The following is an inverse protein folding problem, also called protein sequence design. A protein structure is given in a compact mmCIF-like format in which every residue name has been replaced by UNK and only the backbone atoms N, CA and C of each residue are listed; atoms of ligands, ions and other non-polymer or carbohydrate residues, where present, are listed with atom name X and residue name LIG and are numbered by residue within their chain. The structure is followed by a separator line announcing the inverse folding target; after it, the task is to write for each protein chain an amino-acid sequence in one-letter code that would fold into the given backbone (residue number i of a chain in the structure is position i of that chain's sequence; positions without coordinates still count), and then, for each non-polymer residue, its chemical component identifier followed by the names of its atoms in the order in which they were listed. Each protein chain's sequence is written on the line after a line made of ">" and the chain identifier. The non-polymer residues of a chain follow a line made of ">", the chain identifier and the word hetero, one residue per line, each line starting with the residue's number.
data_IF_463189241065
#
_entry.id   IF_463189241065
#
_cell.length_a   1.000
_cell.length_b   1.000
_cell.length_c   1.000
_cell.angle_alpha   90.00
_cell.angle_beta   90.00
_cell.angle_gamma   90.00
#
_symmetry.space_group_name_H-M   'P 1'
#
loop_
_entity.id
_entity.type
_entity.pdbx_description
1 polymer ?
#
# COMPACT_ATOMS: atom_id res chain seq x y z
N UNK A 1 -7.54 9.99 -16.71
CA UNK A 1 -6.88 9.85 -15.51
C UNK A 1 -6.84 11.02 -14.34
N UNK A 2 -6.54 10.87 -13.10
CA UNK A 2 -6.63 11.31 -12.24
C UNK A 2 -5.92 12.02 -12.07
N UNK A 3 -5.56 13.53 -11.81
CA UNK A 3 -4.86 14.55 -11.43
C UNK A 3 -4.22 14.20 -9.91
N UNK A 4 -3.02 13.29 -10.02
CA UNK A 4 -1.89 13.30 -8.81
C UNK A 4 -1.27 14.80 -8.31
N UNK A 5 -1.12 15.19 -7.32
CA UNK A 5 0.44 16.22 -6.95
C UNK A 5 1.34 15.51 -6.36
N UNK A 6 2.41 15.92 -6.73
CA UNK A 6 4.18 14.88 -6.20
C UNK A 6 5.17 16.44 -6.40
N UNK A 7 5.54 15.94 -5.21
CA UNK A 7 7.01 16.49 -5.22
C UNK A 7 7.91 15.64 -5.36
N UNK A 8 9.05 15.55 -6.18
CA UNK A 8 9.94 14.83 -6.42
C UNK A 8 11.24 14.70 -4.99
N UNK A 9 11.58 14.38 -3.86
CA UNK A 9 12.27 14.72 -3.37
C UNK A 9 12.66 13.58 -1.86
N UNK A 10 13.81 13.41 -0.97
CA UNK A 10 13.95 12.48 -0.15
C UNK A 10 12.67 12.45 1.23
N UNK A 11 13.23 11.28 1.56
CA UNK A 11 12.85 11.31 2.95
C UNK A 11 12.57 12.41 3.41
N UNK A 12 10.58 12.71 4.12
CA UNK A 12 10.30 14.64 4.84
C UNK A 12 10.09 15.29 3.47
N UNK A 13 10.26 15.01 2.38
CA UNK A 13 9.60 15.73 1.40
C UNK A 13 8.79 15.55 1.04
N UNK A 14 7.59 16.63 2.62
CA UNK A 14 6.02 16.36 2.50
C UNK A 14 5.17 17.24 1.43
N UNK A 15 3.84 16.56 1.45
CA UNK A 15 2.94 17.99 0.66
C UNK A 15 1.97 18.25 1.91
N UNK A 16 1.05 19.67 1.35
CA UNK A 16 0.25 20.02 1.89
C UNK A 16 -1.17 18.92 1.97
N UNK A 17 -1.91 19.41 3.09
CA UNK A 17 -3.07 18.44 3.17
C UNK A 17 -3.87 18.53 2.37
N UNK A 18 -4.11 19.63 1.48
CA UNK A 18 -5.06 19.89 0.50
C UNK A 18 -4.48 18.92 -0.31
N UNK A 19 -2.94 18.72 -0.52
CA UNK A 19 -2.69 18.17 -1.71
C UNK A 19 -2.84 15.99 -1.77
N UNK A 20 -2.54 16.45 -0.34
CA UNK A 20 -3.10 14.67 0.38
C UNK A 20 -4.53 14.50 0.09
N UNK A 21 -5.00 15.27 -0.08
CA UNK A 21 -6.93 15.43 -0.31
C UNK A 21 -7.15 15.07 -1.49
N UNK A 22 -6.25 15.73 -2.60
CA UNK A 22 -6.48 15.79 -4.08
C UNK A 22 -5.60 14.24 -4.25
N UNK A 23 -4.63 13.56 -3.56
CA UNK A 23 -4.14 12.34 -3.85
C UNK A 23 -5.06 11.50 -3.68
N UNK A 24 -5.64 11.69 -2.35
CA UNK A 24 -6.68 10.15 -1.88
C UNK A 24 -7.62 10.23 -2.97
N UNK A 25 -8.65 11.36 -3.56
CA UNK A 25 -9.47 11.35 -4.46
C UNK A 25 -8.91 10.59 -5.75
N UNK A 26 -7.52 10.94 -6.09
CA UNK A 26 -6.84 10.21 -7.47
C UNK A 26 -6.82 9.10 -7.03
N UNK A 27 -6.35 8.32 -5.93
CA UNK A 27 -6.02 6.96 -5.28
C UNK A 27 -7.21 6.19 -5.35
N UNK A 28 -8.46 6.68 -5.10
CA UNK A 28 -9.72 5.88 -4.92
C UNK A 28 -10.60 6.13 -6.10
N UNK A 29 -10.53 7.32 -7.06
CA UNK A 29 -10.81 6.92 -8.46
C UNK A 29 -10.20 6.15 -9.52
N UNK A 30 -9.58 5.57 -9.03
CA UNK A 30 -8.20 5.37 -9.60
C UNK A 30 -8.60 3.58 -9.44
N UNK A 31 -8.41 3.39 -7.83
CA UNK A 31 -8.76 2.01 -7.48
C UNK A 31 -9.76 1.45 -7.62
N UNK A 32 -11.01 2.00 -7.64
CA UNK A 32 -12.24 1.95 -7.64
C UNK A 32 -11.88 1.86 -9.12
N UNK A 33 -11.70 2.19 -9.92
CA UNK A 33 -12.03 1.92 -11.55
C UNK A 33 -11.56 0.42 -11.55
N UNK A 34 -10.54 -0.20 -11.09
CA UNK A 34 -10.02 -1.46 -11.06
C UNK A 34 -11.09 -1.96 -9.97
N UNK A 35 -11.68 -2.02 -9.57
CA UNK A 35 -12.94 -3.13 -8.72
C UNK A 35 -12.64 -2.74 -7.51
N UNK A 36 -11.97 -2.16 -6.93
CA UNK A 36 -11.39 -2.28 -5.33
C UNK A 36 -12.56 -1.75 -4.75
N UNK A 37 -12.69 -1.83 -3.71
CA UNK A 37 -13.66 -1.39 -2.62
C UNK A 37 -13.26 -0.13 -1.56
N UNK A 38 -14.02 0.56 -0.97
CA UNK A 38 -13.91 1.37 -0.37
C UNK A 38 -12.20 0.95 0.74
N UNK A 39 -13.37 0.09 1.39
CA UNK A 39 -12.46 -0.20 2.55
C UNK A 39 -11.27 -0.77 2.42
N UNK A 40 -10.81 -1.62 1.43
CA UNK A 40 -9.67 -1.85 1.04
C UNK A 40 -8.86 -0.69 0.65
N UNK A 41 -9.57 0.53 -0.46
CA UNK A 41 -8.40 1.65 -0.80
C UNK A 41 -8.12 2.30 0.55
N UNK A 42 -9.30 2.10 1.91
CA UNK A 42 -8.61 2.82 3.08
C UNK A 42 -7.97 2.33 3.79
N UNK A 43 -7.38 0.80 3.95
CA UNK A 43 -6.45 0.20 4.74
C UNK A 43 -5.03 0.73 3.90
N UNK A 44 -5.69 0.72 2.57
CA UNK A 44 -3.62 0.81 1.83
C UNK A 44 -3.78 1.90 1.69
N UNK A 45 -4.31 2.97 1.90
CA UNK A 45 -4.10 4.69 2.28
C UNK A 45 -3.43 4.75 3.71
N UNK A 46 -3.89 4.12 4.39
CA UNK A 46 -3.33 4.21 6.09
C UNK A 46 -1.87 3.82 6.03
N UNK A 47 -1.75 2.94 5.14
CA UNK A 47 -0.04 2.35 5.13
C UNK A 47 0.58 3.57 4.15
N UNK A 48 0.00 3.98 3.30
CA UNK A 48 0.82 4.91 2.26
C UNK A 48 1.10 6.10 3.01
N UNK A 49 0.70 6.70 4.09
CA UNK A 49 0.55 7.76 4.83
C UNK A 49 1.99 7.67 6.02
N UNK A 50 2.03 6.30 6.41
CA UNK A 50 3.51 6.38 6.90
C UNK A 50 4.61 6.44 5.44
N UNK A 51 4.44 5.50 4.65
CA UNK A 51 5.63 5.19 3.78
C UNK A 51 6.31 6.65 3.19
N UNK A 52 4.95 7.56 2.49
CA UNK A 52 5.31 7.81 1.80
C UNK A 52 4.47 9.94 1.91
N UNK A 53 3.40 9.76 3.23
CA UNK A 53 2.75 10.88 3.34
C UNK A 53 1.73 11.12 2.23
N UNK A 54 1.57 9.85 1.05
CA UNK A 54 0.62 9.89 0.34
C UNK A 54 1.26 10.82 -1.11
N UNK A 55 2.72 11.14 -1.16
CA UNK A 55 3.64 11.68 -1.95
C UNK A 55 3.73 10.55 -3.24
N UNK A 56 3.23 10.72 -4.33
CA UNK A 56 4.12 9.75 -5.01
C UNK A 56 5.49 9.86 -5.67
N UNK A 57 5.96 11.56 -5.38
CA UNK A 57 7.40 11.31 -5.43
C UNK A 57 8.59 11.46 -4.69
N UNK A 58 8.33 10.69 -3.81
CA UNK A 58 9.03 10.59 -2.16
C UNK A 58 10.05 9.15 -2.77
N UNK A 59 11.28 9.58 -2.38
CA UNK A 59 12.02 8.41 -2.25
C UNK A 59 12.97 8.39 -1.08
N UNK A 60 13.31 6.98 -0.45
CA UNK A 60 14.30 7.08 0.43
C UNK A 60 15.67 7.28 0.40
N UNK A 61 16.24 8.23 1.64
CA UNK A 61 17.38 8.52 1.69
C UNK A 61 18.52 8.07 2.75
N UNK A 62 17.36 6.93 3.91
CA UNK A 62 18.70 6.70 4.45
C UNK A 62 19.65 5.29 4.21
N UNK A 63 19.71 4.79 2.96
CA UNK A 63 20.70 4.17 2.25
C UNK A 63 21.54 4.86 1.18
N UNK A 64 21.65 6.55 1.32
CA UNK A 64 22.59 6.84 0.78
C UNK A 64 22.06 7.18 -0.81
N UNK A 65 20.75 7.15 -0.91
CA UNK A 65 19.60 7.80 -2.14
C UNK A 65 19.92 9.09 -2.40
N UNK A 66 20.82 9.14 -3.43
CA UNK A 66 20.86 10.16 -4.26
C UNK A 66 20.27 10.14 -5.68
N UNK A 67 19.05 10.69 -6.09
CA UNK A 67 18.86 10.11 -7.59
C UNK A 67 19.75 10.29 -8.47
N UNK A 68 21.05 10.99 -8.58
CA UNK A 68 22.16 10.75 -9.40
C UNK A 68 22.51 9.59 -9.35
N UNK A 69 22.28 8.39 -8.69
CA UNK A 69 22.96 7.14 -8.62
C UNK A 69 21.50 6.26 -9.22
N UNK A 70 20.83 6.84 -10.06
CA UNK A 70 20.12 6.44 -10.86
C UNK A 70 20.66 5.90 -12.31
N UNK A 71 20.61 4.51 -12.54
CA UNK A 71 19.64 3.09 -11.97
C UNK A 71 19.63 2.67 -10.54
N UNK A 72 20.90 2.66 -9.93
CA UNK A 72 20.78 1.47 -9.41
C UNK A 72 20.55 2.56 -7.63
N UNK A 73 19.59 2.64 -7.50
CA UNK A 73 18.70 3.52 -6.00
C UNK A 73 18.45 2.20 -5.39
N UNK A 74 18.86 1.97 -3.55
CA UNK A 74 18.60 0.80 -3.23
C UNK A 74 17.42 1.07 -2.29
N UNK A 75 17.12 2.90 -2.36
CA UNK A 75 15.44 2.73 -1.02
C UNK A 75 14.49 2.63 -1.73
N UNK A 76 13.39 2.61 -1.18
CA UNK A 76 12.11 2.90 -1.09
C UNK A 76 11.98 4.04 -2.24
N UNK A 77 10.45 3.96 -2.66
CA UNK A 77 10.38 4.95 -4.37
C UNK A 77 8.58 4.92 -3.90
N UNK A 78 7.95 5.87 -3.85
CA UNK A 78 6.72 5.89 -4.36
C UNK A 78 5.67 6.02 -3.29
N UNK A 79 4.16 5.81 -3.28
CA UNK A 79 3.00 5.74 -2.32
C UNK A 79 3.66 4.34 -1.07
N UNK A 80 3.97 3.48 -2.40
CA UNK A 80 4.11 2.09 -1.41
C UNK A 80 5.98 1.74 -0.45
N UNK A 81 6.57 2.69 -0.49
CA UNK A 81 7.90 2.54 -1.03
C UNK A 81 8.59 1.71 -1.56
N UNK A 82 8.30 1.12 -2.38
CA UNK A 82 8.95 -0.12 -3.41
C UNK A 82 10.52 -0.21 -3.51
N UNK A 83 10.92 -1.05 -2.48
CA UNK A 83 12.46 -0.86 -2.30
C UNK A 83 12.96 -1.75 -3.51
N UNK A 84 14.35 -1.68 -4.22
CA UNK A 84 14.78 -2.39 -5.32
C UNK A 84 14.11 -1.28 -6.32
N UNK A 85 14.46 0.04 -6.13
CA UNK A 85 13.91 0.76 -7.80
C UNK A 85 14.61 0.08 -9.50
N UNK A 86 15.68 -0.58 -9.09
CA UNK A 86 15.97 -0.92 -10.25
C UNK A 86 14.60 -1.86 -11.14
N UNK A 87 14.37 -2.95 -10.84
CA UNK A 87 13.02 -3.84 -10.87
C UNK A 87 12.02 -2.90 -11.06
N UNK A 88 11.77 -2.11 -10.61
CA UNK A 88 10.27 -1.03 -10.80
C UNK A 88 10.71 -0.03 -11.72
N UNK A 89 11.92 0.35 -12.19
CA UNK A 89 11.81 0.84 -13.06
C UNK A 89 12.59 0.37 -14.79
N UNK A 90 12.66 -0.75 -14.40
CA UNK A 90 13.61 -1.47 -15.75
C UNK A 90 15.03 -1.33 -15.80
N UNK A 91 15.66 -1.20 -15.63
CA UNK A 91 16.76 -0.97 -15.36
C UNK A 91 17.84 -1.43 -14.80
N UNK A 92 17.39 -2.78 -14.26
CA UNK A 92 18.09 -3.91 -13.71
C UNK A 92 18.12 -5.41 -14.72
N UNK A 93 18.96 -6.03 -14.65
CA UNK A 93 18.57 -7.30 -15.66
C UNK A 93 17.33 -8.07 -15.62
N UNK A 94 16.65 -8.22 -14.07
CA UNK A 94 15.39 -8.34 -14.43
C UNK A 94 14.68 -7.47 -13.93
N UNK A 95 14.14 -6.60 -14.39
CA UNK A 95 13.14 -5.09 -14.37
C UNK A 95 11.62 -6.07 -13.94
N UNK A 96 10.29 -6.04 -13.87
CA UNK A 96 9.20 -6.08 -13.78
C UNK A 96 8.43 -6.01 -14.88
N UNK A 97 8.34 -7.12 -15.56
CA UNK A 97 7.62 -6.95 -17.55
C UNK A 97 6.80 -5.57 -17.36
N UNK A 98 6.11 -5.15 -16.45
CA UNK A 98 5.68 -3.87 -16.04
C UNK A 98 5.85 -2.64 -15.87
N UNK A 99 7.38 -2.64 -15.77
CA UNK A 99 8.24 -0.97 -15.18
C UNK A 99 8.10 -0.31 -15.32
N UNK A 100 8.04 1.14 -15.02
CA UNK A 100 7.79 2.37 -15.51
C UNK A 100 8.20 2.62 -16.73
N UNK A 101 9.71 1.90 -17.01
CA UNK A 101 9.95 2.48 -18.33
C UNK A 101 9.52 1.88 -19.59
N UNK A 102 9.32 0.23 -19.51
CA UNK A 102 8.00 -0.31 -20.36
C UNK A 102 7.04 0.11 -20.55
N UNK A 103 6.06 1.10 -19.57
CA UNK A 103 5.00 2.08 -19.53
C UNK A 103 5.05 2.41 -19.99
N UNK A 104 5.95 3.24 -20.65
CA UNK A 104 6.93 4.78 -21.02
C UNK A 104 5.87 5.72 -19.54
N UNK A 105 6.13 5.73 -18.29
CA UNK A 105 5.57 6.26 -17.49
C UNK A 105 6.62 6.86 -16.18
N UNK A 106 6.75 7.68 -15.46
CA UNK A 106 7.76 8.35 -14.92
C UNK A 106 7.38 7.64 -13.81
N UNK A 107 8.41 7.31 -12.94
CA UNK A 107 8.19 6.36 -11.50
C UNK A 107 7.46 7.27 -10.58
N UNK A 108 7.27 8.80 -10.72
CA UNK A 108 6.46 9.65 -9.81
C UNK A 108 5.09 9.45 -10.11
N UNK A 109 4.75 9.12 -11.34
CA UNK A 109 3.40 9.12 -12.12
C UNK A 109 2.60 8.51 -10.92
N UNK A 110 1.37 9.07 -10.24
CA UNK A 110 0.29 8.78 -9.18
C UNK A 110 -0.38 7.55 -9.92
N UNK A 111 -0.99 7.67 -11.31
CA UNK A 111 -2.16 6.60 -11.69
C UNK A 111 -0.80 5.35 -12.53
N UNK A 112 -0.12 5.40 -12.26
CA UNK A 112 0.86 4.32 -13.01
C UNK A 112 0.96 3.17 -11.28
N UNK A 113 1.36 4.13 -10.45
CA UNK A 113 1.86 3.44 -8.98
C UNK A 113 0.24 2.57 -8.93
N UNK A 114 -0.68 3.50 -8.81
CA UNK A 114 -2.13 2.64 -8.20
C UNK A 114 -2.15 2.02 -9.20
N UNK A 115 -1.81 1.68 -10.60
CA UNK A 115 -2.11 0.97 -11.57
C UNK A 115 -1.14 -0.73 -11.21
N UNK A 116 0.15 0.04 -10.68
CA UNK A 116 1.12 -0.98 -10.12
C UNK A 116 0.60 -2.21 -9.33
N UNK A 117 0.10 -1.51 -8.47
CA UNK A 117 -0.70 -2.32 -6.81
C UNK A 117 -1.82 -3.41 -7.37
N UNK A 118 -2.33 -2.85 -8.68
CA UNK A 118 -3.19 -4.54 -9.59
C UNK A 118 -2.34 -5.53 -9.61
N UNK A 119 -1.19 -5.27 -9.61
CA UNK A 119 -0.15 -6.40 -10.13
C UNK A 119 0.58 -7.27 -8.53
N UNK A 120 0.01 -7.02 -8.00
CA UNK A 120 0.52 -7.33 -6.46
C UNK A 120 0.38 -8.92 -5.98
N UNK A 121 -0.86 -9.73 -6.75
CA UNK A 121 -1.02 -11.14 -6.89
C UNK A 121 0.02 -12.12 -8.11
N UNK A 122 0.63 -11.01 -8.87
CA UNK A 122 0.99 -11.70 -9.93
C UNK A 122 2.30 -12.46 -9.88
N UNK A 123 2.49 -13.77 -10.33
CA UNK A 123 3.44 -14.57 -10.06
C UNK A 123 4.97 -13.95 -10.13
N UNK A 124 5.07 -13.28 -11.32
CA UNK A 124 6.00 -11.97 -11.30
C UNK A 124 6.79 -11.78 -10.27
N UNK A 125 5.33 -10.39 -10.33
CA UNK A 125 5.76 -9.93 -8.98
C UNK A 125 6.01 -10.14 -7.69
N UNK A 126 5.28 -11.01 -7.33
CA UNK A 126 5.84 -11.97 -6.24
C UNK A 126 6.86 -13.09 -6.01
N UNK A 127 7.29 -13.14 -7.43
CA UNK A 127 8.18 -14.31 -7.61
C UNK A 127 9.83 -13.48 -7.26
N UNK A 128 10.10 -11.95 -7.75
CA UNK A 128 10.92 -11.29 -8.00
C UNK A 128 11.57 -10.96 -6.74
N UNK A 129 12.20 -12.22 -5.77
CA UNK A 129 13.09 -11.92 -4.71
C UNK A 129 14.44 -11.97 -5.11
N UNK A 130 15.40 -11.24 -4.40
CA UNK A 130 16.74 -11.23 -4.62
C UNK A 130 17.19 -11.94 -3.44
N UNK A 131 17.62 -13.43 -3.61
CA UNK A 131 18.36 -14.36 -3.13
C UNK A 131 18.00 -14.98 -2.24
N UNK A 132 16.71 -14.36 -1.30
CA UNK A 132 16.35 -14.46 0.01
C UNK A 132 14.28 -14.97 -0.09
N UNK A 133 13.86 -14.94 -1.30
CA UNK A 133 12.11 -14.94 -1.53
C UNK A 133 12.01 -13.79 -1.82
N UNK A 134 10.29 -13.57 -2.40
CA UNK A 134 9.51 -12.32 -2.94
C UNK A 134 10.04 -11.52 -2.07
N UNK A 135 10.15 -10.38 -2.48
CA UNK A 135 10.48 -8.84 -1.87
C UNK A 135 9.01 -8.24 -1.79
N UNK A 136 8.52 -8.55 -2.88
CA UNK A 136 7.66 -7.59 -3.26
C UNK A 136 6.27 -8.16 -3.58
N UNK A 137 4.74 -7.48 -3.39
CA UNK A 137 3.71 -8.48 -3.71
C UNK A 137 2.77 -9.36 -2.71
N UNK A 138 1.83 -9.21 -2.91
CA UNK A 138 0.74 -9.68 -1.67
C UNK A 138 1.37 -11.40 -1.30
N UNK A 139 1.62 -11.52 0.01
CA UNK A 139 1.89 -13.02 0.43
C UNK A 139 0.96 -13.18 1.80
N UNK A 140 0.56 -14.17 1.53
CA UNK A 140 -0.43 -14.91 3.09
C UNK A 140 0.76 -15.45 3.55
N UNK A 141 0.33 -15.47 5.22
CA UNK A 141 0.79 -16.23 6.06
C UNK A 141 -0.19 -16.70 7.03
N UNK A 142 0.02 -18.07 7.85
CA UNK A 142 -0.11 -18.52 8.62
C UNK A 142 0.28 -18.25 10.14
N UNK A 143 1.15 -17.40 10.19
CA UNK A 143 1.60 -16.62 11.30
C UNK A 143 0.56 -15.51 11.68
N UNK A 144 -0.30 -14.85 10.78
CA UNK A 144 -0.82 -13.51 11.34
C UNK A 144 -2.25 -14.17 10.28
N UNK A 145 -3.61 -12.77 10.60
CA UNK A 145 -4.46 -12.55 9.51
C UNK A 145 -4.22 -12.53 8.35
N UNK A 146 -4.26 -13.26 7.54
CA UNK A 146 -4.21 -13.18 5.84
C UNK A 146 -5.31 -13.57 5.35
N UNK A 147 -5.12 -12.82 4.08
CA UNK A 147 -6.37 -13.39 3.12
C UNK A 147 -5.71 -12.76 1.69
N UNK A 148 -6.41 -13.69 0.82
CA UNK A 148 -6.06 -13.57 -0.99
C UNK A 148 -6.17 -12.21 -1.02
N UNK A 149 -5.31 -11.83 -2.24
CA UNK A 149 -5.06 -10.33 -2.85
C UNK A 149 -6.59 -10.52 -3.17
N UNK A 150 -7.34 -10.87 -3.85
CA UNK A 150 -8.69 -11.10 -4.28
C UNK A 150 -9.99 -10.73 -3.28
N UNK A 151 -9.61 -11.36 -2.20
CA UNK A 151 -10.70 -11.09 -0.99
C UNK A 151 -10.37 -9.58 -0.56
N UNK A 152 -9.00 -9.47 -0.26
CA UNK A 152 -8.46 -8.03 0.08
C UNK A 152 -9.24 -6.63 -0.59
N UNK A 153 -9.21 -6.93 -2.10
CA UNK A 153 -9.44 -5.76 -3.04
C UNK A 153 -11.42 -5.92 -2.98
N UNK A 154 -12.44 -6.68 -2.15
CA UNK A 154 -13.44 -6.60 -1.96
C UNK A 154 -13.89 -6.11 -0.66
N UNK A 155 -12.99 -6.26 0.21
CA UNK A 155 -13.22 -5.63 1.67
C UNK A 155 -14.24 -4.57 1.49
N UNK A 156 -15.44 -4.59 2.04
CA UNK A 156 -16.35 -3.77 2.33
C UNK A 156 -17.25 -3.17 3.48
N UNK A 157 -16.61 -3.54 4.52
CA UNK A 157 -16.84 -2.89 5.80
C UNK A 157 -16.72 -1.58 6.19
N UNK A 158 -17.64 -0.95 6.75
CA UNK A 158 -17.97 0.55 7.34
C UNK A 158 -17.66 0.95 8.53
N UNK A 159 -17.35 -0.20 9.52
CA UNK A 159 -16.92 0.21 10.91
C UNK A 159 -15.44 0.07 11.10
N UNK A 160 -15.42 0.98 12.35
CA UNK A 160 -13.48 0.90 12.02
C UNK A 160 -13.14 -0.09 12.58
N UNK A 161 -13.34 -1.22 12.97
CA UNK A 161 -13.36 -2.65 12.79
C UNK A 161 -12.40 -3.02 11.67
N UNK A 162 -13.67 -2.79 10.76
CA UNK A 162 -13.30 -3.57 9.48
C UNK A 162 -12.36 -2.57 8.56
N UNK A 163 -12.21 -1.12 8.69
CA UNK A 163 -10.85 -0.34 8.47
C UNK A 163 -9.73 -0.57 8.70
N UNK A 164 -9.84 -1.21 10.18
CA UNK A 164 -8.65 -1.32 10.56
C UNK A 164 -8.16 -3.10 10.64
N UNK A 165 -9.21 -3.65 10.11
CA UNK A 165 -8.46 -4.98 9.84
C UNK A 165 -8.30 -5.04 7.97
N UNK A 166 -8.44 -4.27 7.30
CA UNK A 166 -7.88 -4.04 6.23
C UNK A 166 -6.59 -3.45 6.27
N UNK A 167 -6.11 -2.58 7.10
CA UNK A 167 -4.66 -1.86 7.56
C UNK A 167 -4.01 -3.44 7.85
N UNK A 168 -4.12 -3.75 8.30
CA UNK A 168 -3.78 -4.92 9.00
C UNK A 168 -3.50 -6.16 7.93
N UNK A 169 -4.38 -6.08 6.87
CA UNK A 169 -4.23 -7.06 6.35
C UNK A 169 -2.92 -6.50 4.82
N UNK A 170 -2.91 -4.94 4.96
CA UNK A 170 -2.22 -4.51 4.07
C UNK A 170 -0.64 -4.57 4.39
N UNK A 171 -0.72 -4.55 5.95
CA UNK A 171 0.57 -4.15 6.60
C UNK A 171 1.17 -5.22 6.36
N UNK A 172 0.66 -6.83 6.86
CA UNK A 172 1.46 -8.13 6.98
C UNK A 172 1.43 -8.81 5.29
N UNK A 173 0.27 -8.60 4.66
CA UNK A 173 0.30 -9.10 3.50
C UNK A 173 1.36 -8.20 2.31
N UNK A 174 1.48 -7.54 2.37
CA UNK A 174 2.09 -6.26 1.16
C UNK A 174 3.62 -5.70 1.77
N UNK A 175 3.37 -4.94 2.99
CA UNK A 175 4.42 -5.09 3.49
C UNK A 175 5.60 -5.39 4.48
N UNK A 176 4.90 -6.72 4.25
CA UNK A 176 6.11 -7.51 5.85
C UNK A 176 6.27 -7.71 6.38
N UNK A 177 5.62 -6.48 7.52
CA UNK A 177 5.98 -5.83 8.29
C UNK A 177 5.72 -7.27 9.71
N UNK A 178 6.94 -8.55 9.41
CA UNK A 178 6.38 -9.44 10.30
C UNK A 178 7.52 -9.32 11.84
N UNK A 179 8.03 -8.25 11.64
CA UNK A 179 9.29 -7.94 12.92
C UNK A 179 8.84 -7.16 14.19
N UNK A 180 9.23 -6.97 15.17
CA UNK A 180 8.54 -6.60 16.38
C UNK A 180 8.74 -4.84 16.23
N UNK A 181 9.69 -4.51 15.13
CA UNK A 181 9.18 -2.65 15.21
C UNK A 181 8.29 -2.88 14.55
N UNK A 182 7.68 -3.55 13.07
CA UNK A 182 6.48 -3.01 12.37
C UNK A 182 4.80 -2.75 13.32
N UNK A 183 4.74 -3.74 14.08
CA UNK A 183 3.64 -3.32 14.89
C UNK A 183 3.33 -1.94 16.02
N UNK A 184 4.70 -1.33 16.16
CA UNK A 184 4.45 0.23 16.84
C UNK A 184 4.02 0.99 15.51
N UNK A 185 3.81 0.87 14.63
CA UNK A 185 3.29 2.00 13.80
C UNK A 185 1.76 1.58 13.13
N UNK A 186 1.59 0.73 13.91
CA UNK A 186 0.41 -0.35 13.01
C UNK A 186 -0.92 0.77 13.54
N UNK A 187 -0.78 1.22 14.70
CA UNK A 187 -2.28 2.40 15.43
C UNK A 187 -2.13 3.66 14.40
N UNK A 188 -1.15 4.50 14.24
CA UNK A 188 -1.34 5.68 13.56
C UNK A 188 -1.54 5.02 12.15
N UNK A 189 -1.60 4.31 11.47
CA UNK A 189 -1.87 3.66 10.21
C UNK A 189 -3.69 3.12 9.76
N UNK A 190 -3.79 2.65 11.05
CA UNK A 190 -4.99 2.38 11.47
C UNK A 190 -6.07 3.83 11.32
N UNK A 191 -5.36 4.76 12.68
CA UNK A 191 -6.05 6.08 12.54
C UNK A 191 -5.98 6.88 10.96
N UNK A 192 -4.66 6.88 10.55
CA UNK A 192 -4.94 7.38 9.33
C UNK A 192 -6.40 6.66 8.08
N UNK A 193 -6.34 5.71 8.08
CA UNK A 193 -7.04 4.90 6.99
C UNK A 193 -8.42 5.31 7.57
N UNK A 194 -8.65 5.49 9.25
CA UNK A 194 -10.23 5.77 9.27
C UNK A 194 -10.64 6.98 8.95
N UNK A 195 -9.89 8.24 9.33
CA UNK A 195 -9.83 9.24 8.48
C UNK A 195 -9.58 9.33 7.18
N UNK A 196 -9.00 8.69 6.56
CA UNK A 196 -9.31 8.68 4.89
C UNK A 196 -10.60 8.03 4.25
N UNK A 197 -10.91 7.30 5.21
CA UNK A 197 -12.32 6.29 4.61
C UNK A 197 -13.59 7.37 5.10
N UNK A 198 -13.77 8.19 5.84
CA UNK A 198 -14.43 9.54 6.90
C UNK A 198 -14.54 10.53 5.77
N UNK A 199 -13.23 10.61 5.14
CA UNK A 199 -13.01 11.51 3.40
C UNK A 199 -13.23 10.88 2.64
N UNK A 200 -13.44 9.89 2.02
CA UNK A 200 -14.02 9.36 0.89
C UNK A 200 -14.96 8.95 0.62
N UNK A 201 -15.81 8.45 1.80
CA UNK A 201 -17.24 8.04 2.07
C UNK A 201 -18.37 9.35 2.16
N UNK A 202 -17.43 9.98 2.78
CA UNK A 202 -18.33 11.65 2.72
C UNK A 202 -19.31 11.30 4.17
N UNK A 203 -19.01 10.25 5.45
CA UNK A 203 -19.49 9.75 6.22
C UNK A 203 -18.55 9.33 7.57
N UNK A 204 -19.07 9.66 8.68
CA UNK A 204 -17.99 9.69 9.73
C UNK A 204 -17.93 7.93 9.99
N UNK A 205 -16.72 7.50 10.24
CA UNK A 205 -16.88 6.13 10.75
C UNK A 205 -17.26 5.79 12.49
N UNK A 206 -18.27 4.75 11.86
CA UNK A 206 -19.00 4.53 13.64
C UNK A 206 -18.09 4.34 14.43
N UNK A 207 -17.85 4.63 15.63
CA UNK A 207 -17.16 4.55 17.00
C UNK A 207 -16.76 2.94 17.09
N UNK A 208 -15.55 2.50 17.46
CA UNK A 208 -15.76 0.97 17.70
C UNK A 208 -16.75 0.67 18.78
N UNK A 209 -17.64 -0.62 18.71
CA UNK A 209 -18.60 -1.26 19.75
C UNK A 209 -17.16 -1.07 21.17
N UNK A 210 -17.48 -0.79 22.41
CA UNK A 210 -17.19 -0.75 23.79
C UNK A 210 -16.46 -2.24 23.63
N UNK A 211 -14.90 -2.15 23.82
CA UNK A 211 -14.53 -3.59 23.80
C UNK A 211 -14.63 -4.50 24.35
N UNK A 212 -15.37 -5.06 25.01
CA UNK A 212 -15.71 -6.08 25.41
C UNK A 212 -16.10 -7.25 24.98
N UNK A 213 -14.88 -7.87 24.16
CA UNK A 213 -14.46 -9.10 23.32
C UNK A 213 -14.11 -9.29 22.06
N UNK A 214 -13.12 -9.68 21.34
CA UNK A 214 -12.23 -9.80 19.96
C UNK A 214 -13.44 -10.71 19.85
N UNK A 215 -13.87 -9.99 18.60
CA UNK A 215 -14.82 -10.74 17.65
C UNK A 215 -14.11 -11.87 16.90
N UNK A 216 -14.37 -13.15 17.46
CA UNK A 216 -13.72 -14.23 16.74
C UNK A 216 -14.23 -14.07 15.40
N UNK A 217 -13.40 -14.06 14.14
CA UNK A 217 -13.68 -14.41 12.78
C UNK A 217 -14.90 -15.40 13.21
N UNK A 218 -16.06 -15.38 12.20
CA UNK A 218 -16.76 -16.07 11.80
C UNK A 218 -16.52 -17.48 11.67
N UNK A 219 -16.47 -18.56 12.98
CA UNK A 219 -16.12 -20.03 12.23
C UNK A 219 -16.01 -20.31 10.69
N UNK A 220 -16.70 -19.73 9.96
CA UNK A 220 -16.29 -20.42 8.40
C UNK A 220 -15.17 -19.96 7.99
N UNK A 221 -14.38 -18.92 8.51
CA UNK A 221 -13.74 -18.55 7.81
C UNK A 221 -12.20 -19.35 8.38
N UNK A 222 -12.73 -20.05 9.26
CA UNK A 222 -11.61 -21.29 9.89
C UNK A 222 -11.78 -22.59 9.34
N UNK A 223 -12.87 -22.86 8.31
CA UNK A 223 -13.09 -23.95 7.90
C UNK A 223 -12.55 -24.02 6.68
N UNK A 224 -12.39 -23.16 5.65
CA UNK A 224 -12.12 -23.06 4.25
C UNK A 224 -10.51 -23.71 4.35
N UNK A 225 -9.57 -23.82 5.42
CA UNK A 225 -8.22 -24.61 5.62
C UNK A 225 -8.44 -26.19 6.07
N UNK A 226 -9.50 -26.43 6.02
CA UNK A 226 -9.50 -27.89 6.28
C UNK A 226 -9.80 -29.06 5.08
#
# INVERSE_FOLDING_TARGET
>A
MADFVYKIGGSGTGISEADQRQNVSAIQAVLTGYGWNLTAIAGAIGCFVEESGLNPGIYETSHGGDLSNLPYFPGGMGLAQWTDYPAYTATYPNPLPWSADKEKKNWWDGNFQCWLLTKADDDVYTSMGYGQGPRWGWQTSSSYPSISFSEYQKLNGDTGADIDQATEFWFYDMEWHYSQHGELYLPQRKAAARKWYEYMSGHPVPPEPPTGGRRKMPLWFYMKKM
#
